data_IF_381806423397
#
_entry.id   IF_381806423397
#
_cell.length_a   1.000
_cell.length_b   1.000
_cell.length_c   1.000
_cell.angle_alpha   90.00
_cell.angle_beta   90.00
_cell.angle_gamma   90.00
#
_symmetry.space_group_name_H-M   'P 1'
#
loop_
_entity.id
_entity.type
_entity.pdbx_description
1 polymer ?
#
# COMPACT_ATOMS: atom_id res chain seq x y z
N UNK A 1 -8.38 -0.77 -18.90
CA UNK A 1 -6.50 -0.60 -19.13
C UNK A 1 -7.00 -0.74 -21.06
N UNK A 2 -6.51 0.78 -21.70
CA UNK A 2 -6.23 0.73 -23.33
C UNK A 2 -5.32 -0.23 -23.68
N UNK A 3 -5.50 -0.37 -24.79
CA UNK A 3 -4.15 -1.60 -25.85
C UNK A 3 -4.00 -0.54 -26.78
N UNK A 4 -3.44 -1.40 -27.39
CA UNK A 4 -2.14 -0.63 -28.47
C UNK A 4 -2.16 -1.42 -29.37
N UNK A 5 -2.23 -1.42 -30.50
CA UNK A 5 -1.46 -2.24 -31.60
C UNK A 5 -0.53 -1.94 -32.38
N UNK A 6 0.04 -0.22 -32.34
CA UNK A 6 1.18 0.66 -33.10
C UNK A 6 2.74 0.37 -32.20
N UNK A 7 2.46 0.28 -31.04
CA UNK A 7 3.57 -0.46 -30.09
C UNK A 7 3.34 -0.93 -28.84
N UNK A 8 3.93 -1.11 -27.78
CA UNK A 8 4.22 -2.03 -26.65
C UNK A 8 4.02 -0.58 -25.88
N UNK A 9 2.76 -0.75 -24.68
CA UNK A 9 3.10 0.35 -23.65
C UNK A 9 3.53 -0.31 -22.60
N UNK A 10 3.92 0.46 -22.05
CA UNK A 10 4.91 0.76 -20.83
C UNK A 10 3.66 1.19 -19.61
N UNK A 11 4.66 0.16 -18.75
CA UNK A 11 4.26 0.61 -17.51
C UNK A 11 4.71 0.38 -16.12
N UNK A 12 4.61 0.09 -14.53
CA UNK A 12 5.62 -0.48 -13.75
C UNK A 12 4.34 -1.04 -12.55
N UNK A 13 4.70 -1.38 -11.71
CA UNK A 13 3.78 -2.13 -10.49
C UNK A 13 3.07 -1.73 -9.19
N UNK A 14 3.10 -0.22 -9.64
CA UNK A 14 2.67 0.88 -8.21
C UNK A 14 3.45 1.53 -7.52
N UNK A 15 4.16 1.08 -6.60
CA UNK A 15 4.74 1.79 -5.78
C UNK A 15 6.08 2.43 -6.36
N UNK A 16 6.24 3.54 -5.78
CA UNK A 16 7.72 4.43 -6.01
C UNK A 16 8.31 5.12 -4.96
N UNK A 17 9.76 5.77 -4.96
CA UNK A 17 10.73 6.35 -4.04
C UNK A 17 9.35 7.34 -3.83
N UNK A 18 9.58 7.49 -2.23
CA UNK A 18 8.87 8.33 -2.14
C UNK A 18 9.51 9.59 -1.39
N UNK A 19 9.48 11.43 -1.40
CA UNK A 19 10.67 11.88 -0.77
C UNK A 19 10.62 12.02 0.63
N UNK A 20 12.02 12.08 1.40
CA UNK A 20 11.67 12.04 2.28
C UNK A 20 10.98 12.87 3.73
N UNK A 21 10.51 13.49 2.98
CA UNK A 21 9.19 14.54 3.77
C UNK A 21 8.58 13.99 4.08
N UNK A 22 7.39 13.10 2.75
CA UNK A 22 6.68 12.23 3.01
C UNK A 22 6.79 11.34 4.01
N UNK A 23 7.92 10.92 3.79
CA UNK A 23 8.50 9.62 4.52
C UNK A 23 8.42 9.91 5.96
N UNK A 24 8.67 10.86 6.11
CA UNK A 24 8.38 11.21 7.73
C UNK A 24 7.45 11.61 8.41
N UNK A 25 6.51 11.37 8.03
CA UNK A 25 5.32 11.92 7.92
C UNK A 25 4.09 10.63 7.94
N UNK A 26 4.72 9.86 6.60
CA UNK A 26 4.32 8.68 7.45
C UNK A 26 4.55 7.70 8.43
N UNK A 27 5.19 7.88 8.47
CA UNK A 27 5.74 7.30 9.86
C UNK A 27 5.15 7.17 11.28
N UNK A 28 5.42 8.82 11.63
CA UNK A 28 4.37 9.41 12.54
C UNK A 28 3.02 9.23 12.55
N UNK A 29 2.46 9.23 11.48
CA UNK A 29 0.97 8.33 11.25
C UNK A 29 0.80 7.25 11.45
N UNK A 30 1.69 6.47 11.22
CA UNK A 30 1.65 4.86 11.06
C UNK A 30 2.31 4.84 12.63
N UNK A 31 2.98 5.07 13.46
CA UNK A 31 3.04 5.20 14.95
C UNK A 31 1.87 5.51 15.80
N UNK A 32 0.62 6.61 15.24
CA UNK A 32 -0.02 7.43 16.20
C UNK A 32 0.80 8.31 16.67
N UNK A 33 1.58 9.00 16.21
CA UNK A 33 2.65 9.90 16.74
C UNK A 33 1.51 11.29 16.11
N UNK A 34 1.68 12.17 16.89
CA UNK A 34 0.91 13.68 16.63
C UNK A 34 1.50 13.98 15.32
N UNK A 35 0.76 14.81 14.08
CA UNK A 35 1.07 15.41 12.99
C UNK A 35 0.41 16.17 12.74
N UNK A 36 0.72 17.31 11.74
CA UNK A 36 0.05 18.20 11.06
C UNK A 36 -0.80 17.43 9.75
N UNK A 37 -2.08 17.29 10.13
CA UNK A 37 -2.89 16.54 8.92
C UNK A 37 -3.01 17.57 7.48
N UNK A 38 -2.57 18.98 7.79
CA UNK A 38 -2.78 19.89 6.54
C UNK A 38 -1.59 19.95 5.97
N UNK A 39 -0.78 19.92 6.43
CA UNK A 39 1.04 19.26 6.19
C UNK A 39 0.85 18.09 5.32
N UNK A 40 0.61 17.03 6.41
CA UNK A 40 0.44 15.72 5.41
C UNK A 40 -0.13 15.67 3.98
N UNK A 41 -1.32 16.38 4.00
CA UNK A 41 -2.54 15.91 2.82
C UNK A 41 -1.60 17.09 1.77
N UNK A 42 -1.16 18.12 2.16
CA UNK A 42 -0.17 19.00 0.87
C UNK A 42 0.78 18.30 0.32
N UNK A 43 1.65 17.64 1.32
CA UNK A 43 3.09 16.84 0.80
C UNK A 43 2.65 15.74 0.19
N UNK A 44 1.29 15.02 0.42
CA UNK A 44 1.18 13.73 -0.57
C UNK A 44 0.68 14.38 -1.61
N UNK A 45 0.02 15.34 -1.96
CA UNK A 45 -0.77 15.72 -2.96
C UNK A 45 0.04 16.76 -4.36
N UNK A 46 1.18 16.95 -3.77
CA UNK A 46 2.93 17.56 -4.16
C UNK A 46 3.35 16.24 -4.74
N UNK A 47 3.46 15.48 -3.57
CA UNK A 47 4.31 14.08 -4.00
C UNK A 47 3.67 13.06 -5.44
N UNK A 48 2.14 12.90 -5.34
CA UNK A 48 1.34 12.68 -6.20
C UNK A 48 1.75 13.24 -7.38
N UNK A 49 1.76 14.52 -7.71
CA UNK A 49 2.11 15.43 -8.82
C UNK A 49 3.06 15.48 -9.53
N UNK A 50 3.94 15.81 -8.87
CA UNK A 50 5.55 15.60 -8.90
C UNK A 50 5.58 13.84 -9.63
N UNK A 51 5.39 13.10 -8.90
CA UNK A 51 5.95 11.21 -9.27
C UNK A 51 4.93 11.51 -10.88
N UNK A 52 3.92 11.52 -11.03
CA UNK A 52 2.76 11.45 -12.15
C UNK A 52 3.91 12.45 -13.94
N UNK A 53 4.15 13.45 -13.20
CA UNK A 53 4.87 14.44 -13.83
C UNK A 53 6.42 13.84 -14.76
N UNK A 54 7.07 13.07 -13.81
CA UNK A 54 8.37 12.19 -14.05
C UNK A 54 8.02 10.71 -14.33
N UNK A 55 6.76 10.50 -14.22
CA UNK A 55 6.69 9.35 -14.92
C UNK A 55 6.18 9.35 -16.83
N UNK A 56 5.47 10.73 -16.99
CA UNK A 56 4.88 11.28 -18.02
C UNK A 56 6.50 11.55 -18.44
N UNK A 57 7.22 12.42 -17.66
CA UNK A 57 8.73 12.78 -18.93
C UNK A 57 9.35 11.27 -19.38
N UNK A 58 9.21 10.31 -18.28
CA UNK A 58 10.21 9.08 -18.24
C UNK A 58 9.41 8.60 -19.50
N UNK A 59 8.46 9.18 -20.09
CA UNK A 59 7.67 8.05 -21.16
C UNK A 59 6.89 6.96 -20.77
N UNK A 60 6.44 6.91 -19.44
CA UNK A 60 5.56 5.50 -18.86
C UNK A 60 4.50 6.00 -19.37
N UNK A 61 3.35 5.02 -19.99
CA UNK A 61 2.30 5.25 -20.88
C UNK A 61 1.39 5.19 -19.59
N UNK A 62 1.10 3.92 -19.47
CA UNK A 62 0.04 3.64 -18.10
C UNK A 62 0.52 4.48 -16.87
N UNK A 63 0.20 5.46 -15.85
CA UNK A 63 0.89 5.91 -14.45
C UNK A 63 0.22 5.30 -13.71
N UNK A 64 0.61 5.59 -12.99
CA UNK A 64 0.08 5.25 -10.91
C UNK A 64 0.45 6.30 -9.84
N UNK A 65 -0.27 6.48 -9.21
CA UNK A 65 -0.20 7.83 -8.15
C UNK A 65 1.16 7.01 -7.27
N UNK A 66 1.97 6.11 -7.73
CA UNK A 66 3.29 5.30 -6.58
C UNK A 66 2.54 5.39 -5.26
N UNK A 67 1.83 4.96 -4.82
CA UNK A 67 1.23 4.66 -3.70
C UNK A 67 1.86 5.43 -2.80
N UNK A 68 1.72 7.36 -2.49
CA UNK A 68 2.70 8.08 -2.34
C UNK A 68 1.91 8.19 -0.71
N UNK A 69 0.47 8.05 -0.67
CA UNK A 69 0.06 8.57 0.49
C UNK A 69 0.18 7.14 1.26
N UNK A 70 0.67 6.16 1.26
CA UNK A 70 0.29 4.69 1.93
C UNK A 70 1.90 4.55 1.90
N UNK A 71 2.12 3.51 3.44
CA UNK A 71 3.34 3.48 4.35
C UNK A 71 3.74 2.18 3.47
N UNK A 72 2.68 1.01 2.66
CA UNK A 72 3.21 -0.16 2.69
C UNK A 72 2.06 -0.51 1.37
N UNK A 73 2.11 -1.55 0.76
CA UNK A 73 1.34 -1.58 -0.07
C UNK A 73 0.58 -2.60 0.22
N UNK A 74 0.67 -3.65 1.48
CA UNK A 74 -0.38 -4.59 1.98
C UNK A 74 -0.59 -4.10 3.04
N UNK A 75 0.19 -3.54 4.16
CA UNK A 75 -0.55 -3.32 5.37
C UNK A 75 -1.25 -2.19 5.87
N UNK A 76 -1.12 -0.86 4.65
CA UNK A 76 -2.30 0.64 4.56
C UNK A 76 -3.80 -0.27 4.34
N UNK A 77 -4.55 -1.37 4.57
CA UNK A 77 -5.75 -1.93 4.97
C UNK A 77 -6.30 -1.29 6.15
N UNK A 78 -5.22 -1.52 6.70
CA UNK A 78 -5.32 -1.15 8.65
C UNK A 78 -6.19 0.35 9.16
N UNK A 79 -5.56 1.15 7.95
CA UNK A 79 -6.30 2.14 7.93
C UNK A 79 -7.61 2.84 7.11
N UNK A 80 -8.05 2.02 6.63
CA UNK A 80 -9.20 1.85 5.10
C UNK A 80 -10.28 0.98 6.02
N UNK A 81 -10.13 0.05 6.64
CA UNK A 81 -10.93 -1.15 7.50
C UNK A 81 -11.10 -1.10 8.83
N UNK A 82 -12.41 -1.39 9.20
CA UNK A 82 -11.70 -1.95 11.19
C UNK A 82 -11.69 -3.15 10.81
N UNK A 83 -11.53 -3.72 12.54
CA UNK A 83 -10.71 -5.15 12.35
C UNK A 83 -9.92 -5.43 12.68
N UNK A 84 -8.86 -4.32 12.08
CA UNK A 84 -7.59 -4.46 12.11
C UNK A 84 -6.50 -3.93 13.53
N UNK A 85 -7.49 -3.59 14.48
CA UNK A 85 -6.69 -3.23 15.64
C UNK A 85 -5.61 -3.94 16.47
N UNK A 86 -5.68 -5.07 16.26
CA UNK A 86 -5.15 -6.20 16.83
C UNK A 86 -3.79 -6.39 16.46
N UNK A 87 -2.37 -6.92 17.38
CA UNK A 87 -1.45 -6.93 17.45
C UNK A 87 -1.26 -8.34 16.77
N UNK A 88 -0.01 -8.92 15.51
CA UNK A 88 0.46 -10.18 15.12
C UNK A 88 1.28 -11.12 16.38
N UNK A 89 0.81 -12.16 16.73
CA UNK A 89 1.29 -12.80 17.95
C UNK A 89 1.91 -13.70 17.29
N UNK A 90 2.09 -14.04 16.09
CA UNK A 90 3.22 -15.10 14.93
C UNK A 90 4.67 -14.30 14.60
N UNK A 91 5.50 -14.80 14.06
CA UNK A 91 6.59 -14.68 13.39
C UNK A 91 6.07 -15.35 12.28
N UNK A 92 5.83 -15.17 11.45
CA UNK A 92 5.75 -15.44 9.99
C UNK A 92 6.77 -15.17 9.36
N UNK A 93 8.31 -15.90 9.34
CA UNK A 93 9.02 -15.92 8.53
C UNK A 93 8.54 -16.38 6.82
N UNK A 94 9.31 -16.01 5.82
CA UNK A 94 9.30 -16.12 4.99
C UNK A 94 9.40 -17.68 5.06
N UNK A 95 9.06 -18.74 4.00
CA UNK A 95 9.18 -20.02 3.78
C UNK A 95 10.77 -20.27 3.44
N UNK A 96 11.00 -19.69 2.34
CA UNK A 96 12.13 -19.52 2.01
C UNK A 96 13.50 -18.86 2.34
N UNK A 97 12.89 -17.94 3.74
CA UNK A 97 14.16 -17.54 4.32
C UNK A 97 14.69 -18.61 5.21
N UNK A 98 13.35 -19.62 5.74
CA UNK A 98 13.93 -21.00 6.55
C UNK A 98 15.09 -21.62 5.59
N UNK A 99 15.14 -22.01 4.56
CA UNK A 99 16.43 -22.84 4.17
C UNK A 99 17.10 -21.48 3.61
N UNK A 100 17.23 -20.79 4.67
CA UNK A 100 18.89 -19.44 3.97
C UNK A 100 18.69 -18.79 5.17
N UNK A 101 19.04 -19.35 6.54
CA UNK A 101 19.11 -19.01 7.48
C UNK A 101 20.18 -18.05 7.56
N UNK A 102 21.31 -17.70 6.78
CA UNK A 102 22.36 -16.93 6.86
C UNK A 102 22.17 -15.45 5.89
N UNK A 103 21.39 -16.04 5.25
CA UNK A 103 21.04 -14.72 4.29
C UNK A 103 19.74 -13.80 5.18
N UNK A 104 18.88 -14.62 5.58
CA UNK A 104 18.07 -14.49 6.39
C UNK A 104 18.48 -13.43 7.74
N UNK A 105 19.50 -13.50 8.03
CA UNK A 105 20.58 -13.09 9.65
C UNK A 105 20.98 -12.20 8.84
N UNK A 106 21.34 -12.01 7.73
CA UNK A 106 22.14 -10.65 6.83
C UNK A 106 21.21 -9.44 6.54
N UNK A 107 19.76 -10.25 5.94
CA UNK A 107 18.94 -9.02 5.93
C UNK A 107 18.47 -8.08 7.15
N UNK A 108 18.45 -9.25 8.36
CA UNK A 108 18.12 -8.17 9.90
C UNK A 108 19.18 -6.95 10.15
N UNK A 109 20.49 -7.90 9.94
CA UNK A 109 21.51 -6.79 10.39
C UNK A 109 21.63 -5.50 9.42
N UNK A 110 21.06 -5.79 8.76
CA UNK A 110 21.11 -4.43 7.23
C UNK A 110 20.22 -3.55 7.55
N UNK A 111 19.69 -3.71 8.19
CA UNK A 111 18.04 -3.32 8.31
C UNK A 111 16.95 -3.47 7.65
N UNK A 112 17.03 -4.42 6.82
CA UNK A 112 15.80 -5.19 6.26
C UNK A 112 15.23 -5.38 6.67
N UNK A 113 13.57 -4.83 6.78
CA UNK A 113 12.45 -5.45 7.42
C UNK A 113 12.67 -6.86 8.00
N UNK A 114 13.11 -7.35 8.96
CA UNK A 114 12.33 -8.46 9.78
C UNK A 114 10.89 -8.08 9.43
N UNK A 115 10.40 -9.40 8.90
CA UNK A 115 8.66 -9.12 9.27
C UNK A 115 8.19 -8.84 10.77
N UNK A 116 8.46 -7.33 10.84
CA UNK A 116 7.81 -6.89 12.15
C UNK A 116 7.59 -7.89 13.19
N UNK A 117 7.92 -8.46 14.24
CA UNK A 117 7.34 -9.55 15.50
C UNK A 117 5.59 -8.66 15.73
N UNK A 118 5.36 -6.99 15.48
CA UNK A 118 4.06 -6.32 15.70
C UNK A 118 3.27 -6.49 14.83
N UNK A 119 3.22 -6.38 13.22
CA UNK A 119 2.10 -6.06 12.53
C UNK A 119 0.86 -6.47 13.04
N UNK A 120 -0.14 -5.19 12.13
CA UNK A 120 -1.71 -5.17 12.53
C UNK A 120 -2.10 -6.45 12.20
N UNK A 121 -2.93 -7.11 12.56
CA UNK A 121 -3.86 -8.21 12.56
C UNK A 121 -4.84 -8.09 12.89
N UNK A 122 -6.10 -8.81 12.20
CA UNK A 122 -7.14 -9.22 11.90
C UNK A 122 -8.38 -9.39 13.23
N UNK A 123 -8.35 -8.88 14.24
CA UNK A 123 -9.30 -9.08 15.98
C UNK A 123 -11.15 -8.94 15.94
N UNK A 124 -11.13 -8.92 14.45
CA UNK A 124 -12.94 -8.15 14.25
C UNK A 124 -13.13 -8.06 13.41
N UNK A 125 -14.69 -8.56 13.07
CA UNK A 125 -15.11 -8.72 11.45
C UNK A 125 -15.09 -6.84 11.02
N UNK A 126 -14.38 -7.28 9.62
CA UNK A 126 -14.30 -6.49 8.53
C UNK A 126 -15.45 -5.24 8.48
N UNK A 127 -15.10 -4.36 8.24
CA UNK A 127 -15.98 -3.38 7.46
C UNK A 127 -15.04 -2.52 7.25
N UNK A 128 -15.83 -1.29 5.55
CA UNK A 128 -14.80 -0.24 5.95
C UNK A 128 -14.86 0.92 7.28
N UNK A 129 -13.85 1.57 6.95
CA UNK A 129 -14.06 2.42 8.37
C UNK A 129 -14.46 4.32 8.11
N UNK A 130 -13.39 4.42 6.87
CA UNK A 130 -14.28 5.51 6.41
C UNK A 130 -13.86 5.70 4.89
N UNK A 131 -14.24 6.41 3.86
CA UNK A 131 -14.18 6.25 2.39
C UNK A 131 -13.40 7.89 2.16
N UNK A 132 -13.48 8.53 2.96
CA UNK A 132 -12.46 10.15 2.61
C UNK A 132 -11.04 10.23 2.35
N UNK A 133 -10.28 8.55 3.08
CA UNK A 133 -9.07 8.49 2.48
C UNK A 133 -8.98 8.35 0.91
N UNK A 134 -10.07 7.58 0.71
CA UNK A 134 -10.09 7.24 -0.58
C UNK A 134 -10.51 8.29 -1.98
N UNK A 135 -10.80 8.89 -1.55
CA UNK A 135 -11.55 10.66 -2.27
C UNK A 135 -10.66 11.12 -2.14
N UNK A 136 -9.71 11.10 -0.97
CA UNK A 136 -8.87 12.09 -0.91
C UNK A 136 -7.43 11.25 -1.93
N UNK A 137 -6.94 9.85 -2.17
CA UNK A 137 -6.49 9.52 -2.75
C UNK A 137 -6.82 9.68 -4.15
N UNK A 138 -8.12 9.45 -4.97
CA UNK A 138 -8.34 9.19 -5.91
C UNK A 138 -8.69 11.15 -6.63
N UNK A 139 -8.98 11.43 -5.67
CA UNK A 139 -8.34 13.16 -6.19
C UNK A 139 -7.11 13.63 -6.68
N UNK A 140 -6.12 13.26 -5.65
CA UNK A 140 -5.48 13.49 -5.96
C UNK A 140 -4.50 13.30 -7.71
N UNK A 141 -4.95 11.74 -7.51
CA UNK A 141 -4.37 11.10 -8.41
C UNK A 141 -5.04 11.86 -9.81
N UNK A 142 -6.40 11.84 -9.65
CA UNK A 142 -7.23 12.18 -10.74
C UNK A 142 -6.68 13.90 -11.30
N UNK A 143 -6.46 14.48 -10.39
CA UNK A 143 -5.41 15.99 -10.66
C UNK A 143 -4.66 15.78 -11.77
N UNK A 144 -3.36 15.17 -10.89
CA UNK A 144 -2.47 14.63 -11.72
C UNK A 144 -2.27 14.33 -12.93
N UNK A 145 -3.24 13.32 -13.31
CA UNK A 145 -3.52 13.14 -14.60
C UNK A 145 -4.25 13.71 -15.61
N UNK A 146 -4.75 14.44 -14.78
CA UNK A 146 -5.80 15.78 -15.90
C UNK A 146 -4.57 16.84 -16.60
N UNK A 147 -3.32 17.37 -15.10
CA UNK A 147 -2.05 18.11 -15.11
C UNK A 147 -1.86 17.32 -16.78
N UNK A 148 -0.85 16.26 -16.31
CA UNK A 148 0.23 15.62 -16.75
C UNK A 148 -0.54 14.87 -18.52
N UNK A 149 -2.01 14.53 -18.69
CA UNK A 149 -2.07 13.68 -19.61
C UNK A 149 -1.39 12.82 -20.08
N UNK A 150 -1.07 11.84 -19.16
CA UNK A 150 -0.68 10.65 -19.99
C UNK A 150 -1.69 9.67 -20.42
N UNK A 151 -1.40 8.73 -21.17
CA UNK A 151 -1.93 7.82 -21.75
C UNK A 151 -3.13 6.96 -21.24
N UNK A 152 -2.89 6.61 -19.91
CA UNK A 152 -3.86 6.11 -18.90
C UNK A 152 -3.06 6.31 -17.58
N UNK A 153 -4.21 6.49 -16.42
CA UNK A 153 -4.09 6.18 -14.63
C UNK A 153 -4.32 4.90 -14.39
N UNK A 154 -3.55 3.96 -13.31
CA UNK A 154 -4.58 2.92 -13.16
C UNK A 154 -4.21 3.07 -11.34
N UNK A 155 -4.53 2.39 -10.37
CA UNK A 155 -3.94 2.35 -8.95
C UNK A 155 -4.38 0.84 -8.85
N UNK A 156 -2.97 0.74 -7.72
CA UNK A 156 -3.15 -0.81 -7.15
C UNK A 156 -3.67 -1.08 -5.95
N UNK A 157 -4.08 -1.98 -5.87
CA UNK A 157 -5.19 -2.44 -4.65
C UNK A 157 -4.31 -4.42 -4.60
N UNK A 158 -4.02 -4.06 -2.95
CA UNK A 158 -3.74 -5.66 -2.34
C UNK A 158 -4.63 -6.60 -2.78
N UNK A 159 -4.66 -7.26 -2.98
CA UNK A 159 -5.42 -8.73 -3.12
C UNK A 159 -5.78 -9.81 -1.67
N UNK A 160 -6.64 -10.25 -2.01
CA UNK A 160 -7.12 -11.20 -0.63
C UNK A 160 -6.35 -11.87 -0.22
N UNK A 161 -5.36 -12.61 -1.41
CA UNK A 161 -4.07 -13.16 -0.85
C UNK A 161 -3.12 -13.02 -0.30
N UNK A 162 -2.63 -11.52 -1.02
CA UNK A 162 -1.71 -10.97 -0.14
C UNK A 162 -2.38 -9.94 1.31
N UNK A 163 -3.35 -10.28 1.41
CA UNK A 163 -3.74 -9.52 3.02
C UNK A 163 -3.61 -10.83 3.80
N UNK A 164 -3.79 -11.92 3.62
CA UNK A 164 -3.66 -13.15 4.74
C UNK A 164 -2.41 -13.27 4.75
N UNK A 165 -1.08 -12.86 4.02
CA UNK A 165 0.06 -13.03 4.43
C UNK A 165 0.67 -12.15 5.34
N UNK A 166 -0.06 -10.62 5.36
CA UNK A 166 0.51 -9.91 5.65
C UNK A 166 0.11 -9.53 7.21
N UNK A 167 -1.19 -9.54 7.08
CA UNK A 167 -2.46 -9.39 8.38
C UNK A 167 -3.08 -10.72 9.09
N UNK A 168 -2.32 -11.08 10.04
CA UNK A 168 -2.90 -12.25 10.37
C UNK A 168 -4.26 -12.63 10.82
N UNK A 169 -4.70 -13.66 11.06
CA UNK A 169 -5.98 -13.79 11.46
C UNK A 169 -6.16 -13.99 12.54
N UNK A 170 -6.59 -13.35 13.19
CA UNK A 170 -7.07 -13.74 14.77
C UNK A 170 -8.48 -13.97 15.25
N UNK A 171 -9.48 -13.88 13.83
CA UNK A 171 -10.93 -13.47 14.56
C UNK A 171 -11.82 -14.65 13.63
N UNK A 172 -11.57 -14.55 12.43
CA UNK A 172 -12.12 -15.87 11.76
C UNK A 172 -11.82 -17.26 11.92
N UNK A 173 -12.62 -18.07 12.00
CA UNK A 173 -12.43 -19.74 12.53
C UNK A 173 -11.41 -20.15 11.63
N UNK A 174 -11.03 -19.93 10.26
CA UNK A 174 -10.28 -20.52 9.76
C UNK A 174 -9.43 -19.71 8.30
N UNK A 175 -8.33 -20.45 7.60
CA UNK A 175 -7.72 -19.36 6.38
C UNK A 175 -9.24 -18.84 5.18
N UNK A 176 -10.15 -19.95 5.26
CA UNK A 176 -10.87 -19.79 4.32
C UNK A 176 -12.01 -18.79 4.25
N UNK A 177 -12.41 -18.90 5.68
CA UNK A 177 -13.50 -17.90 6.29
C UNK A 177 -12.72 -16.67 6.15
N UNK A 178 -11.78 -16.33 6.34
CA UNK A 178 -10.90 -15.21 6.04
C UNK A 178 -10.82 -14.63 4.77
N UNK A 179 -10.33 -15.62 4.31
CA UNK A 179 -10.03 -15.38 2.28
C UNK A 179 -11.45 -14.70 1.85
N UNK A 180 -12.13 -15.36 2.60
CA UNK A 180 -13.52 -14.91 1.82
C UNK A 180 -14.19 -13.75 2.00
N UNK A 181 -14.07 -13.54 3.25
CA UNK A 181 -14.15 -12.06 4.02
C UNK A 181 -13.75 -10.98 3.47
N UNK A 182 -11.98 -11.41 3.32
CA UNK A 182 -11.65 -10.33 2.77
C UNK A 182 -11.79 -10.31 1.10
N UNK A 183 -12.29 -11.37 0.36
CA UNK A 183 -12.66 -10.79 -1.15
C UNK A 183 -13.98 -10.12 -1.25
N UNK A 184 -15.10 -10.14 -0.13
CA UNK A 184 -16.34 -9.65 -0.07
C UNK A 184 -15.71 -8.29 -0.17
N UNK A 185 -14.78 -7.88 0.82
CA UNK A 185 -14.74 -6.31 0.87
C UNK A 185 -13.75 -5.90 -0.02
N UNK A 186 -13.42 -6.44 -0.59
CA UNK A 186 -12.18 -6.30 -1.55
C UNK A 186 -12.63 -5.86 -2.80
N UNK A 187 -14.23 -6.72 -2.82
CA UNK A 187 -14.66 -6.24 -4.59
C UNK A 187 -15.16 -5.31 -4.87
N UNK A 188 -14.76 -4.76 -6.30
CA UNK A 188 -15.08 -3.50 -6.57
C UNK A 188 -16.77 -4.04 -7.10
#
# INVERSE_FOLDING_TARGET
MKTSTERILTTHVGSLPRPDSLIALLRKKDRGDPYDQLAFDQCVSAAVDDVVDRQVAAKIDLVSDGEMSKISYATYLKDRLNGFDGTAQENRAAGDLLDFISYARRLVEQGGTERSLQGPACDGPLSVRDDTVLDKDLANFSAAVKQHQPMEGFLTASSPGVVTVFLQNQYYPDHDAYLEALAEILKI
#
